data_IF_983787375009
#
_entry.id   IF_983787375009
#
_cell.length_a   1.000
_cell.length_b   1.000
_cell.length_c   1.000
_cell.angle_alpha   90.00
_cell.angle_beta   90.00
_cell.angle_gamma   90.00
#
_symmetry.space_group_name_H-M   'P 1'
#
loop_
_entity.id
_entity.type
_entity.pdbx_description
1 polymer ?
#
# COMPACT_ATOMS: atom_id res chain seq x y z
N UNK A 1 -13.53 31.48 60.23
CA UNK A 1 -13.01 32.87 59.40
C UNK A 1 -13.21 31.97 58.10
N UNK A 2 -14.02 32.04 57.29
CA UNK A 2 -14.14 31.89 56.00
C UNK A 2 -13.94 33.02 55.35
N UNK A 3 -12.76 33.22 54.34
CA UNK A 3 -12.58 34.13 53.40
C UNK A 3 -13.85 34.19 52.23
N UNK A 4 -14.53 34.41 52.17
CA UNK A 4 -15.45 34.94 50.91
C UNK A 4 -14.89 35.34 49.57
N UNK A 5 -14.19 33.96 48.78
CA UNK A 5 -13.88 34.42 47.28
C UNK A 5 -14.87 35.26 46.60
N UNK A 6 -14.36 35.93 46.81
CA UNK A 6 -15.20 37.24 45.91
C UNK A 6 -14.89 36.81 44.39
N UNK A 7 -15.85 36.50 43.65
CA UNK A 7 -16.28 36.06 42.16
C UNK A 7 -15.81 36.82 41.58
N UNK A 8 -14.92 36.86 40.15
CA UNK A 8 -14.50 38.03 39.32
C UNK A 8 -16.14 39.20 39.10
N UNK A 9 -17.27 38.74 39.04
CA UNK A 9 -18.24 39.03 39.18
C UNK A 9 -18.26 40.23 40.01
N UNK A 10 -18.32 40.01 41.34
CA UNK A 10 -17.95 41.10 42.80
C UNK A 10 -16.86 41.82 42.68
N UNK A 11 -15.84 41.02 42.17
CA UNK A 11 -14.61 42.38 42.02
C UNK A 11 -14.68 42.90 41.08
N UNK A 12 -15.28 43.03 39.97
CA UNK A 12 -15.48 43.81 38.88
C UNK A 12 -16.79 44.71 39.12
N UNK A 13 -17.87 44.47 40.19
CA UNK A 13 -18.47 45.34 41.06
C UNK A 13 -17.93 46.01 42.16
N UNK A 14 -16.52 45.57 42.68
CA UNK A 14 -15.80 46.24 44.06
C UNK A 14 -15.14 47.27 43.25
N UNK A 15 -14.63 47.09 41.82
CA UNK A 15 -13.60 47.65 41.45
C UNK A 15 -14.40 49.06 40.88
N UNK A 16 -15.97 48.63 40.47
CA UNK A 16 -16.65 50.07 40.03
C UNK A 16 -16.97 50.73 41.23
N UNK A 17 -17.41 50.00 42.42
CA UNK A 17 -18.01 50.93 43.36
C UNK A 17 -16.14 51.88 43.97
N UNK A 18 -15.33 50.60 43.69
CA UNK A 18 -13.79 51.73 44.23
C UNK A 18 -12.93 52.57 43.58
N UNK A 19 -13.67 52.82 42.15
CA UNK A 19 -13.15 54.00 41.46
C UNK A 19 -14.50 55.57 41.66
N UNK A 20 -15.09 55.14 42.72
CA UNK A 20 -15.40 56.18 43.32
C UNK A 20 -17.00 56.87 42.18
N UNK A 21 -17.11 56.48 41.42
CA UNK A 21 -17.77 57.55 40.56
C UNK A 21 -18.90 56.61 39.60
N UNK A 22 -20.11 56.57 40.09
CA UNK A 22 -21.21 56.58 39.47
C UNK A 22 -21.23 57.18 38.35
N UNK A 23 -20.64 56.64 36.69
CA UNK A 23 -20.35 57.54 35.70
C UNK A 23 -21.34 57.19 35.15
N UNK A 24 -21.81 58.58 34.58
CA UNK A 24 -22.94 58.61 33.23
C UNK A 24 -22.01 57.83 31.86
N UNK A 25 -20.60 57.98 31.33
CA UNK A 25 -20.56 57.12 30.72
C UNK A 25 -20.23 55.04 31.16
N UNK A 26 -20.14 54.53 32.24
CA UNK A 26 -20.19 53.24 32.68
C UNK A 26 -21.85 52.99 32.54
N UNK A 27 -22.76 53.85 32.88
CA UNK A 27 -24.44 53.42 32.70
C UNK A 27 -25.09 53.45 31.50
N UNK A 28 -23.98 54.53 30.06
CA UNK A 28 -24.29 54.61 29.22
C UNK A 28 -23.88 53.27 28.06
N UNK A 29 -22.89 52.81 28.67
CA UNK A 29 -22.41 51.80 28.60
C UNK A 29 -23.65 50.33 28.36
N UNK A 30 -23.47 50.03 29.46
CA UNK A 30 -24.56 49.44 30.04
C UNK A 30 -26.10 49.13 29.47
N UNK A 31 -26.52 50.44 29.65
CA UNK A 31 -28.06 51.07 28.82
C UNK A 31 -28.32 51.06 27.36
N UNK A 32 -27.22 51.30 26.88
CA UNK A 32 -27.12 51.83 25.53
C UNK A 32 -28.40 50.90 24.49
N UNK A 33 -28.22 49.72 24.63
CA UNK A 33 -28.90 48.92 23.57
C UNK A 33 -30.14 49.11 24.20
N UNK A 34 -30.52 48.93 25.24
CA UNK A 34 -31.60 48.23 26.10
C UNK A 34 -32.59 50.36 25.73
N UNK A 35 -31.92 51.33 25.69
CA UNK A 35 -32.05 52.27 25.13
C UNK A 35 -32.85 52.62 24.20
N UNK A 36 -32.35 52.23 22.98
CA UNK A 36 -32.02 52.48 22.00
C UNK A 36 -33.40 51.66 21.60
N UNK A 37 -33.78 50.58 22.01
CA UNK A 37 -35.14 49.41 22.00
C UNK A 37 -36.20 49.69 21.93
N UNK A 38 -36.12 50.36 23.44
CA UNK A 38 -37.24 51.27 24.16
C UNK A 38 -37.72 52.26 23.64
N UNK A 39 -36.63 53.07 22.89
CA UNK A 39 -36.77 54.22 22.14
C UNK A 39 -37.40 54.37 20.39
N UNK A 40 -37.22 52.96 20.14
CA UNK A 40 -37.46 52.71 18.84
C UNK A 40 -37.99 53.58 17.89
N UNK A 41 -36.57 54.25 17.40
CA UNK A 41 -36.31 55.54 16.52
C UNK A 41 -36.67 56.87 16.68
N UNK A 42 -37.56 57.27 18.13
CA UNK A 42 -37.30 58.27 18.73
C UNK A 42 -36.21 58.85 19.52
N UNK A 43 -36.25 60.22 19.36
CA UNK A 43 -34.82 61.11 19.87
C UNK A 43 -35.47 60.92 21.35
N UNK A 44 -33.94 61.13 21.56
CA UNK A 44 -33.31 60.47 23.07
C UNK A 44 -33.58 62.26 23.89
N UNK A 45 -35.07 62.18 25.09
CA UNK A 45 -35.06 63.51 25.62
C UNK A 45 -33.55 63.86 26.30
N UNK A 46 -32.76 64.74 25.94
CA UNK A 46 -31.68 64.83 26.70
C UNK A 46 -31.32 65.45 27.97
N UNK A 47 -32.54 66.41 28.17
CA UNK A 47 -32.72 67.73 29.21
C UNK A 47 -33.40 66.04 30.42
N UNK A 48 -34.52 65.34 30.10
CA UNK A 48 -34.98 65.04 30.84
C UNK A 48 -33.91 63.66 31.84
N UNK A 49 -33.34 63.18 30.28
CA UNK A 49 -32.38 62.09 30.81
C UNK A 49 -31.13 62.72 31.60
N UNK A 50 -30.78 64.15 31.66
CA UNK A 50 -29.85 64.39 32.40
C UNK A 50 -30.47 65.38 33.85
N UNK A 51 -31.39 65.40 33.96
CA UNK A 51 -32.42 65.78 34.95
C UNK A 51 -32.55 64.37 35.50
N UNK A 52 -32.45 63.00 35.23
CA UNK A 52 -32.63 61.94 36.10
C UNK A 52 -31.22 61.19 36.21
N UNK A 53 -30.44 61.61 35.65
CA UNK A 53 -28.68 61.46 35.63
C UNK A 53 -28.27 62.08 37.12
N UNK A 54 -28.69 63.46 37.25
CA UNK A 54 -28.73 64.39 38.67
C UNK A 54 -29.31 63.41 39.38
N UNK A 55 -30.62 63.25 39.69
CA UNK A 55 -31.33 62.85 40.25
C UNK A 55 -31.06 61.14 41.08
N UNK A 56 -29.91 60.40 40.24
CA UNK A 56 -29.51 59.36 40.62
C UNK A 56 -27.75 59.39 41.12
N UNK A 57 -27.34 60.68 40.99
CA UNK A 57 -25.72 60.72 41.27
C UNK A 57 -25.00 60.36 40.42
N UNK A 58 -25.31 60.19 38.75
CA UNK A 58 -24.42 59.99 38.16
C UNK A 58 -23.76 61.17 37.76
N UNK A 59 -22.15 61.28 37.89
CA UNK A 59 -21.07 61.81 37.19
C UNK A 59 -20.85 61.93 36.25
N UNK A 60 -20.29 63.22 35.25
CA UNK A 60 -19.30 63.02 34.38
C UNK A 60 -17.97 62.66 34.79
N UNK A 61 -17.02 62.49 33.84
CA UNK A 61 -15.77 62.41 34.54
C UNK A 61 -14.99 63.62 34.98
N UNK A 62 -15.64 64.76 35.31
CA UNK A 62 -14.72 65.74 36.17
C UNK A 62 -15.80 65.61 37.10
N UNK A 63 -16.32 64.71 37.73
CA UNK A 63 -16.94 64.79 38.94
C UNK A 63 -18.28 65.23 39.32
N UNK A 64 -18.75 65.95 38.22
CA UNK A 64 -19.62 67.10 38.06
C UNK A 64 -20.75 66.20 37.10
N UNK A 65 -22.29 66.84 38.17
CA UNK A 65 -23.69 66.72 37.02
C UNK A 65 -23.60 67.14 35.34
N UNK A 66 -23.92 65.73 34.53
CA UNK A 66 -23.62 65.90 33.23
C UNK A 66 -24.52 67.10 32.46
N UNK A 67 -23.81 68.06 32.01
CA UNK A 67 -24.55 68.50 30.88
C UNK A 67 -25.50 68.08 29.52
N UNK A 68 -26.03 68.45 28.71
CA UNK A 68 -26.82 68.02 27.69
C UNK A 68 -25.90 67.92 26.28
N UNK A 69 -24.95 68.85 26.31
CA UNK A 69 -23.88 68.62 25.83
C UNK A 69 -22.67 67.64 26.00
N UNK A 70 -22.57 67.36 27.20
CA UNK A 70 -21.81 66.73 27.80
C UNK A 70 -22.27 65.07 27.57
N UNK A 71 -23.58 64.88 28.02
CA UNK A 71 -24.47 63.22 27.77
C UNK A 71 -24.29 63.20 25.63
N UNK A 72 -24.56 63.87 25.51
CA UNK A 72 -24.60 63.77 23.81
C UNK A 72 -22.95 63.03 23.66
N UNK A 73 -22.25 63.91 23.89
CA UNK A 73 -20.77 63.65 23.14
C UNK A 73 -20.27 62.21 24.14
N UNK A 74 -20.83 62.45 25.21
CA UNK A 74 -20.12 60.57 25.76
C UNK A 74 -21.08 59.39 25.28
N UNK A 75 -22.16 60.25 24.93
CA UNK A 75 -22.83 59.14 23.91
C UNK A 75 -22.65 58.26 22.64
N UNK A 76 -22.15 59.30 22.08
CA UNK A 76 -21.79 59.12 20.60
C UNK A 76 -20.35 58.18 20.71
N UNK A 77 -19.61 58.97 21.82
CA UNK A 77 -18.15 58.08 22.36
C UNK A 77 -18.24 56.83 22.53
N UNK A 78 -19.45 56.20 23.57
CA UNK A 78 -19.46 55.31 23.92
C UNK A 78 -20.34 54.62 23.03
N UNK A 79 -20.93 54.93 21.75
CA UNK A 79 -21.34 54.28 20.41
C UNK A 79 -20.29 53.87 20.11
N UNK A 80 -19.28 54.75 19.51
CA UNK A 80 -18.38 54.12 18.55
C UNK A 80 -17.23 53.19 19.54
N UNK A 81 -17.17 52.92 21.04
CA UNK A 81 -16.14 52.70 21.32
C UNK A 81 -17.06 50.81 21.32
N UNK A 82 -18.04 50.71 21.68
CA UNK A 82 -19.23 49.57 21.01
C UNK A 82 -18.89 49.05 20.41
N UNK A 83 -18.91 49.87 18.95
CA UNK A 83 -18.75 49.58 17.68
C UNK A 83 -18.06 49.03 17.37
N UNK A 84 -16.48 49.27 17.87
CA UNK A 84 -15.22 48.81 17.58
C UNK A 84 -14.91 47.98 18.02
N UNK A 85 -15.52 47.63 19.68
CA UNK A 85 -15.46 46.13 20.21
C UNK A 85 -16.19 45.31 19.79
N UNK A 86 -17.32 45.71 18.87
CA UNK A 86 -18.18 44.54 18.63
C UNK A 86 -17.39 44.00 17.24
N UNK A 87 -17.23 44.72 16.28
CA UNK A 87 -16.19 44.13 15.32
C UNK A 87 -14.97 43.54 15.73
N UNK A 88 -14.36 43.64 16.50
CA UNK A 88 -12.97 42.88 17.27
C UNK A 88 -13.61 41.38 17.88
N UNK A 89 -15.06 41.32 18.40
CA UNK A 89 -15.57 40.49 18.73
C UNK A 89 -15.85 39.75 17.59
N UNK A 90 -16.76 40.21 16.62
CA UNK A 90 -16.74 39.63 15.49
C UNK A 90 -15.64 38.74 14.67
N UNK A 91 -14.66 39.74 14.38
CA UNK A 91 -12.91 39.17 13.70
C UNK A 91 -13.03 37.50 14.09
N UNK A 92 -12.62 38.18 15.52
CA UNK A 92 -12.20 36.54 16.97
C UNK A 92 -13.33 35.80 16.36
N UNK A 93 -14.83 35.74 16.01
CA UNK A 93 -15.54 34.29 15.81
C UNK A 93 -15.31 33.82 14.70
N UNK A 94 -15.08 35.13 13.66
CA UNK A 94 -15.04 34.59 12.54
C UNK A 94 -13.69 33.52 12.31
N UNK A 95 -12.72 34.02 12.47
CA UNK A 95 -11.15 33.63 12.48
C UNK A 95 -11.18 32.16 13.88
N UNK A 96 -12.15 32.25 14.77
CA UNK A 96 -12.47 30.82 15.43
C UNK A 96 -13.29 29.81 14.38
N UNK A 97 -14.21 30.29 13.88
CA UNK A 97 -15.34 29.69 12.82
C UNK A 97 -14.24 28.95 11.68
N UNK A 98 -13.32 29.65 11.31
CA UNK A 98 -12.01 29.72 9.74
C UNK A 98 -11.29 28.19 10.67
N UNK A 99 -10.90 28.84 11.45
CA UNK A 99 -9.65 27.50 12.06
C UNK A 99 -10.25 25.93 12.71
N UNK A 100 -12.05 26.21 12.98
CA UNK A 100 -13.00 24.80 13.56
C UNK A 100 -12.85 24.31 11.97
N UNK A 101 -13.57 25.25 11.23
CA UNK A 101 -13.89 24.38 9.49
C UNK A 101 -12.15 24.17 8.99
N UNK A 102 -11.05 24.22 9.57
CA UNK A 102 -10.43 23.79 8.95
C UNK A 102 -9.81 22.38 9.38
N UNK A 103 -9.74 22.21 11.02
CA UNK A 103 -9.49 20.91 11.54
C UNK A 103 -10.31 20.08 11.62
N UNK A 104 -11.68 20.54 11.55
CA UNK A 104 -12.79 19.47 10.55
C UNK A 104 -12.38 18.82 9.22
N UNK A 105 -11.89 19.60 8.47
CA UNK A 105 -11.51 19.49 7.15
C UNK A 105 -10.22 18.71 7.08
N UNK A 106 -9.43 18.56 8.02
CA UNK A 106 -8.24 17.91 8.38
C UNK A 106 -8.77 16.53 8.81
N UNK A 107 -9.22 16.50 9.85
CA UNK A 107 -10.25 15.21 10.41
C UNK A 107 -10.92 13.99 9.60
N UNK A 108 -11.32 14.98 8.48
CA UNK A 108 -11.58 14.53 7.03
C UNK A 108 -10.79 13.66 6.31
N UNK A 109 -10.10 14.46 6.21
CA UNK A 109 -8.86 13.99 5.27
C UNK A 109 -8.35 12.49 5.84
N UNK A 110 -7.95 12.71 7.44
CA UNK A 110 -7.60 11.56 8.09
C UNK A 110 -8.23 10.34 8.04
N UNK A 111 -9.27 10.73 8.21
CA UNK A 111 -10.82 9.64 8.18
C UNK A 111 -10.70 8.80 6.92
N UNK A 112 -10.99 9.90 5.62
CA UNK A 112 -10.67 9.06 4.27
C UNK A 112 -9.18 8.63 4.04
N UNK A 113 -8.14 8.84 4.42
CA UNK A 113 -6.92 8.19 4.69
C UNK A 113 -6.62 6.92 5.16
N UNK A 114 -7.47 6.72 6.56
CA UNK A 114 -7.39 5.26 7.33
C UNK A 114 -8.30 4.22 6.53
N UNK A 115 -9.76 4.65 5.78
CA UNK A 115 -11.04 3.99 4.75
C UNK A 115 -9.57 3.38 3.74
N UNK A 116 -9.12 4.27 2.36
CA UNK A 116 -8.39 3.64 1.91
C UNK A 116 -7.33 2.72 2.15
N UNK A 117 -6.70 2.71 3.22
CA UNK A 117 -5.55 2.03 4.28
C UNK A 117 -6.42 0.51 4.14
N UNK A 118 -7.46 0.70 5.21
CA UNK A 118 -8.43 -0.41 5.53
C UNK A 118 -8.79 -1.04 4.23
N UNK A 119 -8.96 -0.69 3.21
CA UNK A 119 -9.66 -0.98 1.76
C UNK A 119 -8.54 -1.74 1.14
N UNK A 120 -7.57 -1.05 1.00
CA UNK A 120 -6.20 -1.83 0.21
C UNK A 120 -5.73 -2.67 1.39
N UNK A 121 -5.65 -3.01 2.53
CA UNK A 121 -5.26 -4.01 3.40
C UNK A 121 -6.10 -4.98 3.05
N UNK A 122 -7.66 -4.91 2.90
CA UNK A 122 -8.41 -5.93 2.20
C UNK A 122 -8.39 -6.59 1.54
N UNK A 123 -7.99 -5.46 0.40
CA UNK A 123 -7.53 -6.38 -1.09
C UNK A 123 -6.76 -7.32 -1.06
N UNK A 124 -5.66 -6.96 -0.64
CA UNK A 124 -4.57 -7.79 -0.34
C UNK A 124 -4.62 -8.95 0.35
N UNK A 125 -5.14 -9.33 1.55
CA UNK A 125 -5.75 -10.16 2.41
C UNK A 125 -6.76 -10.99 1.16
N UNK A 126 -7.44 -10.55 0.65
CA UNK A 126 -8.75 -11.21 -0.17
C UNK A 126 -7.55 -11.71 -1.35
N UNK A 127 -6.52 -11.19 -2.19
CA UNK A 127 -5.87 -11.76 -3.31
C UNK A 127 -5.08 -12.88 -2.28
N UNK A 128 -4.45 -12.31 -1.23
CA UNK A 128 -3.92 -13.69 -0.66
C UNK A 128 -4.54 -14.93 0.04
N UNK A 129 -5.86 -15.03 0.22
CA UNK A 129 -6.87 -15.92 0.43
C UNK A 129 -7.07 -16.77 -0.51
N UNK A 130 -7.46 -16.03 -2.03
CA UNK A 130 -7.00 -16.64 -3.32
C UNK A 130 -6.24 -17.42 -3.41
N UNK A 131 -5.19 -16.67 -3.62
CA UNK A 131 -3.85 -17.31 -3.89
C UNK A 131 -3.93 -18.53 -3.05
N UNK A 132 -3.94 -18.72 -1.99
CA UNK A 132 -3.68 -19.99 -0.68
C UNK A 132 -5.04 -21.14 -1.47
N UNK A 133 -6.20 -20.73 -1.80
CA UNK A 133 -7.30 -21.44 -2.08
C UNK A 133 -6.86 -22.16 -3.50
N UNK A 134 -6.11 -21.16 -4.38
CA UNK A 134 -5.65 -21.85 -5.55
C UNK A 134 -4.06 -22.79 -5.34
N UNK A 135 -3.31 -22.46 -4.19
CA UNK A 135 -2.55 -23.81 -3.98
C UNK A 135 -3.16 -25.11 -3.72
N UNK A 136 -3.72 -25.15 -2.58
CA UNK A 136 -4.99 -26.02 -2.16
C UNK A 136 -5.39 -26.76 -3.40
N UNK A 137 -6.13 -26.01 -3.81
CA UNK A 137 -6.52 -27.11 -5.35
C UNK A 137 -5.59 -27.38 -6.14
N UNK A 138 -4.56 -26.94 -6.16
CA UNK A 138 -3.43 -27.11 -7.42
C UNK A 138 -3.23 -28.68 -6.23
N UNK A 139 -2.39 -28.85 -5.48
CA UNK A 139 -2.04 -29.46 -4.31
C UNK A 139 -3.36 -31.04 -3.90
N UNK A 140 -4.30 -30.79 -4.25
CA UNK A 140 -5.51 -31.50 -4.10
C UNK A 140 -5.17 -32.27 -5.09
N UNK A 141 -5.20 -31.99 -6.84
CA UNK A 141 -5.12 -32.46 -7.88
C UNK A 141 -4.08 -32.96 -8.08
N UNK A 142 -2.50 -32.41 -7.34
CA UNK A 142 -1.66 -33.38 -7.47
C UNK A 142 -1.91 -34.82 -6.62
N UNK A 143 -2.24 -34.36 -5.51
CA UNK A 143 -2.64 -35.73 -4.52
C UNK A 143 -3.66 -36.91 -5.44
N UNK A 144 -4.36 -36.53 -6.25
CA UNK A 144 -5.43 -37.00 -7.22
C UNK A 144 -4.76 -37.87 -7.68
N UNK A 145 -3.93 -37.15 -8.79
CA UNK A 145 -3.04 -37.47 -9.95
C UNK A 145 -2.27 -38.80 -9.71
N UNK A 146 -1.30 -38.21 -8.32
CA UNK A 146 -0.37 -39.09 -7.39
C UNK A 146 -0.98 -40.51 -7.19
N UNK A 147 -2.47 -40.55 -6.72
CA UNK A 147 -2.81 -41.45 -6.19
C UNK A 147 -3.45 -42.62 -7.63
N UNK A 148 -3.87 -41.67 -8.82
CA UNK A 148 -4.01 -42.69 -10.60
C UNK A 148 -2.95 -42.97 -10.75
N UNK A 149 -1.75 -42.25 -10.46
CA UNK A 149 -0.75 -43.09 -11.21
C UNK A 149 -0.22 -43.96 -10.28
N UNK A 150 -0.34 -44.19 -9.10
CA UNK A 150 0.36 -45.19 -8.17
C UNK A 150 -0.63 -46.39 -8.38
N UNK A 151 -2.38 -46.41 -8.36
CA UNK A 151 -3.21 -47.13 -8.97
C UNK A 151 -2.86 -47.94 -10.65
N UNK A 152 -2.59 -47.14 -11.36
CA UNK A 152 -2.45 -47.40 -12.96
C UNK A 152 -0.65 -48.17 -12.51
N UNK A 153 0.07 -47.93 -11.79
CA UNK A 153 1.78 -48.66 -12.38
C UNK A 153 1.39 -49.93 -10.55
N UNK A 154 0.46 -50.33 -10.41
CA UNK A 154 -0.11 -51.21 -9.42
C UNK A 154 -0.76 -52.16 -10.53
N UNK A 155 -1.45 -52.06 -11.20
CA UNK A 155 -2.50 -52.70 -12.02
C UNK A 155 -1.03 -53.08 -13.34
N UNK A 156 -0.54 -52.15 -13.87
CA UNK A 156 0.73 -52.90 -14.47
C UNK A 156 1.63 -53.78 -13.86
N UNK A 157 2.30 -53.95 -12.83
CA UNK A 157 3.06 -54.70 -11.81
C UNK A 157 2.19 -56.38 -11.48
N UNK A 158 0.68 -56.15 -11.43
CA UNK A 158 0.05 -57.11 -11.27
C UNK A 158 0.05 -57.84 -12.23
N UNK A 159 -0.02 -57.32 -13.56
CA UNK A 159 -0.27 -57.78 -14.97
C UNK A 159 1.34 -58.44 -15.10
N UNK A 160 2.16 -57.71 -15.19
CA UNK A 160 3.83 -58.45 -15.10
C UNK A 160 3.60 -59.36 -14.30
N UNK A 161 3.41 -59.53 -13.03
CA UNK A 161 3.64 -60.48 -12.24
C UNK A 161 2.61 -61.78 -12.71
N UNK A 162 1.57 -61.66 -12.82
CA UNK A 162 0.42 -62.86 -13.65
C UNK A 162 1.38 -63.17 -14.62
N UNK A 163 1.82 -62.23 -15.96
CA UNK A 163 2.33 -62.74 -16.74
C UNK A 163 3.85 -63.52 -16.91
N UNK A 164 4.59 -63.24 -15.86
CA UNK A 164 5.88 -63.50 -15.38
C UNK A 164 5.39 -65.14 -14.88
N UNK A 165 4.22 -65.39 -13.87
CA UNK A 165 3.67 -66.06 -13.12
C UNK A 165 3.42 -67.16 -14.64
N UNK A 166 2.75 -66.91 -15.42
CA UNK A 166 2.38 -67.74 -16.63
C UNK A 166 3.55 -68.17 -17.74
N UNK A 167 4.42 -67.32 -17.73
CA UNK A 167 5.95 -67.89 -18.31
C UNK A 167 6.39 -68.88 -17.38
N UNK A 168 6.69 -69.22 -16.06
CA UNK A 168 7.18 -69.63 -15.34
C UNK A 168 6.48 -70.97 -15.26
N UNK A 169 5.13 -71.30 -15.13
CA UNK A 169 4.29 -72.42 -15.55
C UNK A 169 4.55 -73.22 -16.89
N UNK A 170 4.66 -72.05 -17.69
CA UNK A 170 4.96 -72.71 -19.57
C UNK A 170 6.77 -72.90 -19.40
N UNK A 171 7.51 -72.22 -18.85
CA UNK A 171 8.63 -72.87 -18.72
C UNK A 171 9.63 -73.85 -17.65
N UNK A 172 8.05 -74.65 -16.99
CA UNK A 172 8.19 -75.80 -16.26
C UNK A 172 8.08 -77.09 -16.96
N UNK A 173 7.83 -76.31 -18.49
CA UNK A 173 7.99 -77.72 -19.55
C UNK A 173 8.57 -77.50 -20.49
N UNK A 174 9.77 -77.11 -20.30
CA UNK A 174 11.04 -77.31 -21.37
C UNK A 174 12.41 -76.19 -20.50
N UNK A 175 13.76 -77.25 -20.86
CA UNK A 175 14.89 -76.96 -19.90
C UNK A 175 15.42 -76.08 -20.64
N UNK A 176 16.47 -74.72 -19.99
CA UNK A 176 17.09 -73.78 -19.89
C UNK A 176 18.06 -73.98 -21.20
N UNK A 177 17.70 -72.72 -22.17
CA UNK A 177 19.25 -71.95 -22.85
C UNK A 177 19.17 -70.42 -22.08
N UNK A 178 20.57 -70.69 -21.66
CA UNK A 178 21.24 -69.05 -21.24
C UNK A 178 21.36 -68.32 -22.05
N UNK A 179 21.26 -66.85 -21.50
CA UNK A 179 21.73 -66.08 -22.61
C UNK A 179 22.17 -64.77 -21.62
N UNK A 180 23.42 -64.91 -21.42
CA UNK A 180 24.22 -63.56 -20.88
C UNK A 180 24.25 -62.45 -21.26
N UNK A 181 23.79 -61.19 -20.69
CA UNK A 181 23.54 -60.23 -21.50
C UNK A 181 25.01 -59.91 -21.08
N UNK A 182 25.71 -59.27 -21.89
CA UNK A 182 26.57 -58.11 -22.14
C UNK A 182 26.26 -57.23 -22.69
N UNK A 183 27.04 -56.83 -21.43
CA UNK A 183 27.62 -54.89 -21.13
C UNK A 183 28.27 -54.05 -21.77
N UNK A 184 27.75 -53.34 -23.06
CA UNK A 184 28.96 -52.62 -23.63
C UNK A 184 29.79 -51.75 -22.68
N UNK A 185 30.85 -51.78 -22.65
CA UNK A 185 31.79 -50.71 -22.22
C UNK A 185 32.26 -49.83 -22.96
N UNK A 186 31.72 -48.42 -23.46
CA UNK A 186 31.82 -47.80 -24.59
C UNK A 186 32.90 -46.68 -24.21
N UNK A 187 33.57 -46.47 -24.67
CA UNK A 187 34.72 -45.36 -24.79
C UNK A 187 34.40 -43.87 -25.36
N UNK A 188 33.28 -43.42 -25.12
CA UNK A 188 32.93 -42.42 -26.39
C UNK A 188 33.73 -40.91 -26.12
N UNK A 189 33.87 -41.29 -27.32
CA UNK A 189 35.01 -39.50 -27.80
C UNK A 189 33.84 -38.54 -27.51
N UNK A 190 33.90 -37.97 -26.48
CA UNK A 190 33.47 -36.73 -26.43
C UNK A 190 34.11 -35.42 -27.05
N UNK A 191 33.15 -34.42 -27.50
CA UNK A 191 33.50 -33.85 -27.95
C UNK A 191 32.87 -32.54 -27.86
N UNK A 192 33.69 -31.10 -28.53
CA UNK A 192 33.87 -29.94 -27.76
C UNK A 192 32.87 -28.92 -28.73
N UNK A 193 32.35 -28.23 -28.59
CA UNK A 193 31.69 -27.44 -29.36
C UNK A 193 32.46 -26.04 -29.52
N UNK A 194 32.90 -25.73 -30.87
CA UNK A 194 33.51 -24.42 -31.32
C UNK A 194 32.61 -23.11 -31.13
N UNK A 195 32.19 -22.80 -29.48
CA UNK A 195 31.51 -21.69 -29.66
C UNK A 195 32.27 -20.54 -28.56
N UNK A 196 32.48 -19.25 -28.90
CA UNK A 196 32.71 -18.16 -28.43
C UNK A 196 32.94 -18.22 -27.14
N UNK A 197 34.45 -17.59 -26.49
CA UNK A 197 34.07 -17.41 -25.45
C UNK A 197 33.57 -15.83 -24.97
N UNK A 198 32.63 -16.24 -24.05
CA UNK A 198 31.94 -15.05 -23.43
C UNK A 198 31.47 -14.34 -22.19
N UNK A 199 31.99 -13.32 -21.89
CA UNK A 199 31.97 -13.06 -20.91
C UNK A 199 30.86 -13.09 -19.82
N UNK A 200 30.48 -13.68 -18.34
CA UNK A 200 29.62 -14.35 -17.89
C UNK A 200 28.57 -15.24 -18.57
N UNK A 201 29.75 -16.74 -19.59
CA UNK A 201 28.79 -17.68 -19.99
C UNK A 201 29.88 -18.71 -19.13
N UNK A 202 29.03 -19.79 -18.22
CA UNK A 202 29.77 -20.73 -17.42
C UNK A 202 30.88 -21.81 -18.24
N UNK A 203 31.67 -22.16 -17.22
CA UNK A 203 32.42 -22.77 -18.22
C UNK A 203 31.53 -24.27 -18.38
N UNK A 204 30.65 -24.48 -18.11
CA UNK A 204 30.00 -25.73 -18.35
C UNK A 204 29.41 -25.23 -20.04
N UNK A 205 29.52 -24.34 -20.54
CA UNK A 205 28.98 -24.32 -22.16
C UNK A 205 29.97 -25.23 -22.79
N UNK A 206 31.32 -25.00 -22.69
CA UNK A 206 32.37 -24.81 -22.97
C UNK A 206 32.78 -26.65 -22.54
N UNK A 207 32.00 -27.54 -21.81
CA UNK A 207 32.19 -28.99 -21.29
C UNK A 207 32.22 -29.88 -22.64
N UNK A 208 33.11 -30.88 -23.01
CA UNK A 208 33.03 -31.72 -23.84
C UNK A 208 31.71 -32.52 -23.51
N UNK A 209 30.93 -32.87 -25.02
CA UNK A 209 29.56 -33.81 -24.52
C UNK A 209 29.57 -34.90 -25.38
N UNK A 210 28.79 -36.19 -25.12
CA UNK A 210 28.76 -36.66 -25.57
C UNK A 210 28.07 -37.06 -26.86
N UNK A 211 28.45 -36.80 -27.82
CA UNK A 211 26.93 -36.92 -29.43
C UNK A 211 26.31 -38.21 -29.82
N UNK A 212 26.67 -39.08 -28.83
CA UNK A 212 25.79 -40.16 -29.44
C UNK A 212 24.93 -40.22 -28.41
N UNK A 213 24.43 -39.16 -27.63
CA UNK A 213 23.07 -39.38 -26.36
C UNK A 213 22.51 -38.53 -27.47
N UNK A 214 20.60 -38.77 -27.43
CA UNK A 214 19.89 -38.24 -28.49
C UNK A 214 19.83 -36.78 -27.20
N UNK A 215 19.30 -35.84 -28.07
CA UNK A 215 18.98 -34.20 -26.97
C UNK A 215 18.04 -34.65 -26.55
N UNK A 216 18.07 -33.73 -25.01
CA UNK A 216 16.99 -34.08 -24.23
C UNK A 216 15.98 -33.07 -24.72
N UNK A 217 14.69 -34.07 -24.53
CA UNK A 217 13.39 -33.24 -24.89
C UNK A 217 12.51 -32.93 -23.50
N UNK A 218 11.81 -31.78 -23.69
CA UNK A 218 10.99 -30.64 -22.76
C UNK A 218 10.10 -32.30 -22.03
N UNK A 219 9.93 -32.05 -20.95
CA UNK A 219 9.29 -33.12 -19.81
C UNK A 219 10.37 -34.25 -19.68
N UNK A 220 11.40 -34.14 -19.80
CA UNK A 220 12.50 -35.41 -19.55
C UNK A 220 12.84 -34.57 -18.02
N UNK A 221 12.76 -35.71 -17.18
CA UNK A 221 13.82 -35.62 -16.21
C UNK A 221 15.08 -35.14 -15.83
N UNK A 222 15.54 -34.04 -15.10
CA UNK A 222 16.82 -34.22 -15.11
C UNK A 222 17.10 -35.39 -14.06
N UNK A 223 17.92 -35.74 -14.09
CA UNK A 223 19.32 -37.09 -13.16
C UNK A 223 19.20 -36.24 -12.09
N UNK A 224 20.00 -34.83 -12.29
CA UNK A 224 20.65 -34.03 -10.90
C UNK A 224 19.60 -33.50 -10.04
N UNK A 225 18.46 -32.73 -10.57
CA UNK A 225 17.64 -31.95 -9.89
C UNK A 225 16.40 -32.66 -9.98
N UNK A 226 16.06 -33.97 -10.13
CA UNK A 226 14.83 -34.53 -10.16
C UNK A 226 13.04 -33.09 -10.68
N UNK A 227 13.67 -32.45 -11.47
CA UNK A 227 12.98 -31.72 -12.25
C UNK A 227 12.80 -31.57 -13.73
N UNK A 228 11.53 -32.01 -13.95
CA UNK A 228 11.49 -31.86 -15.36
C UNK A 228 11.80 -30.43 -16.52
N UNK A 229 12.72 -30.87 -17.47
CA UNK A 229 12.45 -29.57 -17.97
C UNK A 229 11.59 -28.99 -18.78
N UNK A 230 11.70 -28.12 -18.97
CA UNK A 230 10.14 -27.48 -19.23
C UNK A 230 10.15 -26.36 -20.85
N UNK A 231 11.48 -25.98 -21.17
CA UNK A 231 11.63 -25.19 -22.43
C UNK A 231 11.99 -25.31 -23.23
N UNK A 232 11.63 -26.14 -24.14
CA UNK A 232 11.64 -27.18 -25.37
C UNK A 232 12.89 -28.08 -25.21
N UNK A 233 13.27 -28.38 -26.33
CA UNK A 233 14.39 -30.03 -26.43
C UNK A 233 15.91 -28.83 -26.58
N UNK A 234 16.89 -29.22 -26.64
CA UNK A 234 18.13 -29.18 -26.57
C UNK A 234 18.49 -28.45 -28.01
N UNK A 235 18.79 -27.37 -27.94
CA UNK A 235 19.50 -26.51 -29.30
C UNK A 235 20.58 -27.00 -29.91
N UNK A 236 20.37 -27.56 -31.13
CA UNK A 236 21.47 -27.50 -32.32
C UNK A 236 22.62 -26.88 -31.97
N UNK A 237 23.87 -27.24 -31.86
CA UNK A 237 24.85 -26.09 -32.22
C UNK A 237 25.34 -25.30 -30.66
N UNK A 238 24.21 -25.90 -29.42
CA UNK A 238 24.77 -25.12 -28.30
C UNK A 238 24.93 -25.98 -27.18
N UNK A 239 24.86 -26.18 -26.25
CA UNK A 239 25.34 -26.55 -24.83
C UNK A 239 24.27 -27.27 -24.80
N UNK A 240 24.14 -28.50 -24.42
CA UNK A 240 22.70 -29.79 -24.19
C UNK A 240 23.19 -29.10 -22.71
N UNK A 241 21.43 -29.81 -22.48
CA UNK A 241 20.82 -29.27 -20.86
C UNK A 241 21.68 -30.58 -19.94
N UNK A 242 22.12 -31.51 -20.48
CA UNK A 242 22.71 -32.42 -19.59
C UNK A 242 24.11 -32.44 -18.62
N UNK A 243 24.44 -31.08 -19.00
CA UNK A 243 25.88 -30.61 -17.94
C UNK A 243 25.36 -29.54 -17.47
N UNK A 244 23.71 -29.36 -17.16
CA UNK A 244 23.13 -28.24 -16.17
C UNK A 244 22.34 -29.14 -15.31
N UNK A 245 22.47 -28.49 -14.09
CA UNK A 245 21.61 -28.81 -12.88
C UNK A 245 20.17 -28.34 -13.04
N UNK A 246 20.19 -27.12 -13.35
CA UNK A 246 19.16 -25.94 -13.60
C UNK A 246 18.52 -25.55 -14.95
N UNK A 247 17.28 -25.52 -15.42
CA UNK A 247 17.27 -24.86 -16.74
C UNK A 247 17.49 -23.56 -16.88
N UNK A 248 17.89 -22.48 -15.83
CA UNK A 248 17.37 -21.52 -15.86
C UNK A 248 19.07 -21.07 -15.78
N UNK A 249 19.95 -22.23 -15.82
CA UNK A 249 21.40 -21.47 -15.90
C UNK A 249 21.58 -21.94 -17.34
N UNK A 250 21.51 -23.42 -17.69
CA UNK A 250 20.90 -23.93 -19.65
C UNK A 250 20.90 -22.40 -20.02
N UNK A 251 18.95 -21.68 -19.73
CA UNK A 251 18.90 -20.56 -20.58
C UNK A 251 19.75 -19.33 -20.76
N UNK A 252 20.51 -18.93 -18.91
CA UNK A 252 21.58 -17.99 -19.35
C UNK A 252 22.55 -18.25 -20.17
N UNK A 253 22.88 -18.98 -20.30
CA UNK A 253 24.28 -19.20 -20.67
C UNK A 253 23.78 -19.50 -22.38
N UNK A 254 22.78 -20.29 -22.78
CA UNK A 254 22.58 -20.36 -23.95
C UNK A 254 22.09 -19.07 -24.79
N UNK A 255 21.48 -18.26 -24.17
CA UNK A 255 20.99 -16.93 -24.21
C UNK A 255 21.57 -15.87 -25.18
N UNK A 256 22.83 -15.69 -23.73
CA UNK A 256 24.09 -15.28 -24.04
C UNK A 256 24.71 -15.49 -25.27
N UNK A 257 24.91 -16.94 -25.77
CA UNK A 257 25.74 -17.59 -26.80
C UNK A 257 24.54 -17.09 -27.70
N UNK A 258 23.39 -16.85 -28.44
CA UNK A 258 22.54 -16.78 -28.82
C UNK A 258 22.65 -14.92 -29.51
N UNK A 259 22.79 -14.08 -28.20
CA UNK A 259 22.85 -12.91 -28.42
C UNK A 259 24.37 -12.48 -28.98
N UNK A 260 25.25 -13.36 -29.04
CA UNK A 260 26.53 -12.91 -29.42
C UNK A 260 26.79 -13.59 -30.98
N UNK A 261 26.33 -14.75 -31.02
CA UNK A 261 25.92 -15.36 -32.19
C UNK A 261 25.24 -14.54 -33.26
N UNK A 262 24.11 -13.96 -33.10
CA UNK A 262 23.15 -13.42 -33.97
C UNK A 262 22.91 -11.97 -33.67
N UNK A 263 23.35 -11.08 -34.50
CA UNK A 263 23.36 -9.32 -34.61
C UNK A 263 21.90 -9.17 -34.57
N UNK A 264 20.80 -9.85 -34.80
CA UNK A 264 19.41 -9.36 -34.38
C UNK A 264 18.79 -10.88 -34.30
N UNK A 265 17.57 -10.30 -33.91
CA UNK A 265 16.74 -12.06 -33.59
C UNK A 265 15.79 -12.11 -34.66
N UNK A 266 15.85 -10.97 -36.54
CA UNK A 266 15.59 -12.01 -37.37
C UNK A 266 16.51 -13.50 -37.75
N UNK A 267 17.96 -13.26 -37.63
CA UNK A 267 18.44 -14.30 -37.66
C UNK A 267 18.35 -15.27 -37.35
N UNK A 268 17.43 -15.51 -35.86
CA UNK A 268 17.50 -16.77 -35.47
C UNK A 268 17.06 -17.62 -36.19
N UNK A 269 16.64 -19.08 -36.21
CA UNK A 269 15.76 -20.41 -36.17
C UNK A 269 13.96 -19.75 -34.92
N UNK A 270 13.36 -20.37 -35.17
CA UNK A 270 12.23 -20.61 -34.13
C UNK A 270 12.52 -20.89 -32.85
N UNK A 271 12.96 -22.05 -32.73
CA UNK A 271 13.39 -22.68 -31.70
C UNK A 271 14.93 -21.79 -31.17
N UNK A 272 15.69 -21.20 -31.12
CA UNK A 272 16.91 -20.47 -30.47
C UNK A 272 15.82 -18.70 -30.17
N UNK A 273 14.89 -18.49 -31.11
CA UNK A 273 13.41 -17.24 -30.68
C UNK A 273 13.06 -17.49 -29.29
N UNK A 274 12.25 -18.99 -29.77
CA UNK A 274 11.96 -19.21 -28.41
C UNK A 274 12.81 -19.66 -27.28
N UNK A 275 13.99 -19.76 -27.05
CA UNK A 275 15.24 -19.73 -26.01
C UNK A 275 15.44 -18.48 -25.70
N UNK A 276 15.80 -17.38 -26.28
CA UNK A 276 16.35 -16.33 -26.53
C UNK A 276 15.09 -15.64 -25.49
N UNK A 277 13.84 -15.52 -26.11
CA UNK A 277 12.93 -15.12 -25.47
C UNK A 277 12.40 -15.51 -24.20
N UNK A 278 12.42 -16.54 -24.15
CA UNK A 278 11.80 -17.05 -22.55
C UNK A 278 13.19 -16.79 -21.35
N UNK A 279 14.93 -17.03 -22.09
CA UNK A 279 15.94 -16.36 -21.17
C UNK A 279 16.00 -14.72 -20.95
N UNK A 280 15.47 -13.79 -21.82
CA UNK A 280 15.10 -12.52 -21.91
C UNK A 280 13.52 -12.32 -20.84
N UNK A 281 13.12 -12.90 -20.94
CA UNK A 281 11.17 -12.91 -20.13
C UNK A 281 12.10 -12.99 -18.40
N UNK A 282 12.60 -13.84 -18.81
CA UNK A 282 13.48 -14.31 -16.99
C UNK A 282 14.55 -13.31 -16.42
N UNK A 283 14.82 -12.54 -17.18
CA UNK A 283 16.21 -11.51 -16.91
C UNK A 283 17.29 -12.13 -16.48
N UNK A 284 17.79 -13.19 -17.45
CA UNK A 284 18.98 -14.07 -17.13
C UNK A 284 19.77 -13.50 -18.51
N UNK A 285 19.22 -12.37 -19.09
CA UNK A 285 20.04 -11.51 -20.35
C UNK A 285 20.39 -10.36 -20.51
#
# INVERSE_FOLDING_TARGET
MSAASIGIEGALEALDGAAGVASVRAWMERHREALLAHQDGRRINWRALCAWFASVGLLNGKGETPTVRCAQLTWYRVGKWLERRNERAAERAAEALRLEAERESEKAAIQAEIRQRRETEALEKAALRDKMEKAERAAAWRRDEAARVAEHNQRVAAEAAARKARAAAVASAQPTAGHSAVAPAGDTALVTLDLPQIEGVSYRAYEPFDPTLPPIRKGEINPLSGNAWEFGDDLPGYPSKRGYEFEDDWLRDVGRLLRARHDTTSSMTEEEKFAFRIARGRGRL
#
